data_IF_590110475819
#
_entry.id   IF_590110475819
#
_cell.length_a   1.000
_cell.length_b   1.000
_cell.length_c   1.000
_cell.angle_alpha   90.00
_cell.angle_beta   90.00
_cell.angle_gamma   90.00
#
_symmetry.space_group_name_H-M   'P 1'
#
loop_
_entity.id
_entity.type
_entity.pdbx_description
1 polymer ?
#
# COMPACT_ATOMS: atom_id res chain seq x y z
N UNK A 1 22.20 -3.21 -6.45
CA UNK A 1 20.49 -3.32 -6.43
C UNK A 1 20.42 -1.64 -5.37
N UNK A 2 20.46 -0.34 -6.57
CA UNK A 2 19.79 0.51 -5.09
C UNK A 2 18.45 0.84 -4.50
N UNK A 3 18.75 1.35 -3.63
CA UNK A 3 16.78 0.91 -2.57
C UNK A 3 16.16 1.85 -3.40
N UNK A 4 16.34 2.99 -4.38
CA UNK A 4 15.75 3.97 -4.50
C UNK A 4 15.11 3.32 -5.84
N UNK A 5 15.99 2.39 -6.31
CA UNK A 5 15.20 2.03 -7.97
C UNK A 5 14.26 1.06 -7.44
N UNK A 6 14.72 0.01 -6.15
CA UNK A 6 13.82 -0.80 -5.64
C UNK A 6 12.17 -0.38 -5.28
N UNK A 7 12.73 0.82 -4.66
CA UNK A 7 11.18 1.93 -4.25
C UNK A 7 10.21 2.09 -5.41
N UNK A 8 10.99 2.57 -6.50
CA UNK A 8 10.30 3.03 -7.71
C UNK A 8 9.87 1.80 -8.42
N UNK A 9 10.82 0.87 -8.52
CA UNK A 9 10.17 -0.78 -9.30
C UNK A 9 9.15 -1.15 -8.50
N UNK A 10 8.72 -1.27 -6.98
CA UNK A 10 7.90 -1.72 -6.41
C UNK A 10 5.90 -1.03 -6.27
N UNK A 11 6.61 0.22 -5.79
CA UNK A 11 5.66 1.53 -5.10
C UNK A 11 5.13 2.37 -6.28
N UNK A 12 6.21 2.62 -7.01
CA UNK A 12 5.89 3.77 -7.81
C UNK A 12 4.63 3.05 -8.83
N UNK A 13 3.87 3.57 -8.98
CA UNK A 13 3.03 2.80 -10.12
C UNK A 13 2.79 4.16 -10.98
N UNK A 14 2.54 5.62 -11.07
CA UNK A 14 2.40 6.89 -12.04
C UNK A 14 3.28 7.46 -11.19
N UNK A 15 4.41 8.66 -11.59
CA UNK A 15 5.23 9.28 -12.18
C UNK A 15 4.88 10.98 -12.35
N UNK A 16 3.99 10.77 -12.56
CA UNK A 16 3.67 12.53 -12.99
C UNK A 16 3.05 13.52 -12.10
N UNK A 17 3.28 12.74 -10.89
CA UNK A 17 2.82 13.60 -9.94
C UNK A 17 2.65 13.09 -8.47
N UNK A 18 3.17 13.45 -7.54
CA UNK A 18 2.98 13.20 -5.94
C UNK A 18 2.40 13.70 -5.32
N UNK A 19 2.30 13.39 -4.01
CA UNK A 19 2.28 13.98 -2.55
C UNK A 19 3.22 14.37 -2.02
N UNK A 20 3.28 16.03 -1.20
CA UNK A 20 4.36 16.19 -0.31
C UNK A 20 3.10 16.50 1.41
N UNK A 21 3.72 15.79 2.22
CA UNK A 21 3.66 16.73 3.50
C UNK A 21 3.51 17.80 3.98
N UNK A 22 2.82 18.68 4.64
CA UNK A 22 3.28 19.74 5.14
C UNK A 22 2.45 19.96 6.27
N UNK A 23 2.71 20.95 6.99
CA UNK A 23 2.30 21.08 8.42
C UNK A 23 0.81 21.18 8.79
N UNK A 24 0.52 21.28 7.33
CA UNK A 24 -1.38 20.95 7.23
C UNK A 24 -2.05 20.12 6.33
N UNK A 25 -0.91 18.66 6.25
CA UNK A 25 -1.55 17.89 5.94
C UNK A 25 -0.50 17.59 4.55
N UNK A 26 -1.35 17.04 3.52
CA UNK A 26 -0.89 16.75 2.24
C UNK A 26 -1.37 17.15 1.15
N UNK A 27 0.00 17.60 0.05
CA UNK A 27 -0.36 18.69 -0.90
C UNK A 27 0.19 17.72 -1.96
N UNK A 28 -0.63 18.28 -3.41
CA UNK A 28 -0.13 17.54 -4.65
C UNK A 28 1.14 18.47 -5.24
N UNK A 29 1.78 18.07 -5.20
CA UNK A 29 2.57 18.27 -6.84
C UNK A 29 2.51 18.21 -7.86
N UNK A 30 2.48 18.65 -9.09
CA UNK A 30 2.29 19.04 -10.27
C UNK A 30 3.41 18.67 -10.63
N UNK A 31 4.48 18.22 -10.69
CA UNK A 31 6.33 17.59 -11.39
C UNK A 31 6.00 16.44 -11.17
N UNK A 32 7.25 15.74 -11.84
CA UNK A 32 7.07 13.94 -12.14
C UNK A 32 7.88 13.62 -10.84
N UNK A 33 7.85 12.31 -10.03
CA UNK A 33 7.93 11.60 -9.44
C UNK A 33 9.41 11.06 -9.50
N UNK A 34 10.66 12.12 -9.19
CA UNK A 34 12.29 11.13 -9.69
C UNK A 34 12.44 10.52 -9.24
N UNK A 35 13.63 9.44 -9.14
CA UNK A 35 14.38 8.64 -8.01
C UNK A 35 15.31 10.09 -7.35
N UNK A 36 15.50 10.95 -7.46
CA UNK A 36 16.28 12.17 -6.46
C UNK A 36 15.08 12.11 -5.69
N UNK A 37 13.58 12.65 -6.00
CA UNK A 37 12.75 12.82 -5.06
C UNK A 37 12.93 11.78 -4.03
N UNK A 38 12.71 10.30 -4.60
CA UNK A 38 12.15 9.57 -3.53
C UNK A 38 13.55 9.43 -2.69
N UNK A 39 15.03 9.67 -3.70
CA UNK A 39 16.21 9.21 -2.57
C UNK A 39 16.22 10.54 -1.31
N UNK A 40 15.33 11.48 -1.99
CA UNK A 40 15.37 12.93 -0.52
C UNK A 40 13.84 12.35 0.59
N UNK A 41 13.38 11.60 -0.13
CA UNK A 41 12.19 10.72 1.06
C UNK A 41 12.81 9.92 1.79
N UNK A 42 13.51 9.00 1.38
CA UNK A 42 14.65 8.14 2.31
C UNK A 42 15.07 8.78 3.05
N UNK A 43 15.88 10.13 2.88
CA UNK A 43 17.01 10.54 3.59
C UNK A 43 16.31 11.63 4.34
N UNK A 44 14.60 11.64 4.35
CA UNK A 44 13.61 12.01 5.54
C UNK A 44 14.03 13.85 5.08
N UNK A 45 14.53 14.35 4.19
CA UNK A 45 14.42 16.04 3.66
C UNK A 45 12.53 15.86 3.90
N UNK A 46 12.21 15.36 3.00
CA UNK A 46 10.51 15.33 2.84
C UNK A 46 9.52 14.00 2.94
N UNK A 47 8.62 13.99 3.20
CA UNK A 47 7.36 12.88 3.33
C UNK A 47 6.66 13.07 1.69
N UNK A 48 7.43 11.71 1.45
CA UNK A 48 6.06 11.84 -0.18
C UNK A 48 5.35 10.75 0.19
N UNK A 49 4.02 10.99 -0.93
CA UNK A 49 3.23 10.34 -0.92
C UNK A 49 2.96 9.77 -2.67
N UNK A 50 3.32 8.21 -2.92
CA UNK A 50 2.90 7.86 -4.33
C UNK A 50 1.75 7.26 -4.19
N UNK A 51 0.86 8.65 -5.26
CA UNK A 51 -0.95 7.61 -5.53
C UNK A 51 -0.34 6.57 -6.66
N UNK A 52 -1.49 5.51 -6.07
CA UNK A 52 -0.97 3.93 -5.88
C UNK A 52 -1.88 3.88 -7.76
N UNK A 53 -2.40 4.13 -8.04
CA UNK A 53 -3.75 3.79 -9.51
C UNK A 53 -2.49 4.33 -10.59
N UNK A 54 -2.50 3.41 -11.43
CA UNK A 54 -1.88 4.01 -13.08
C UNK A 54 -3.07 4.88 -13.59
N UNK A 55 -2.88 5.97 -14.02
CA UNK A 55 -3.62 6.86 -15.06
C UNK A 55 -4.15 5.96 -16.04
N UNK A 56 -3.18 5.09 -17.01
CA UNK A 56 -3.52 4.38 -17.97
C UNK A 56 -4.34 3.17 -17.99
N UNK A 57 -4.77 2.37 -17.12
CA UNK A 57 -5.51 1.62 -16.88
C UNK A 57 -6.15 0.68 -15.71
N UNK A 58 -6.29 1.87 -14.61
CA UNK A 58 -6.54 1.90 -13.64
C UNK A 58 -5.71 0.48 -12.94
N UNK A 59 -4.69 -0.30 -13.11
CA UNK A 59 -3.62 -1.13 -12.29
C UNK A 59 -3.17 -0.60 -10.87
N UNK A 60 -2.84 -1.26 -9.99
CA UNK A 60 -2.20 -1.06 -9.14
C UNK A 60 -1.14 -2.33 -8.93
N UNK A 61 0.47 -1.82 -8.17
CA UNK A 61 1.66 -2.62 -8.13
C UNK A 61 1.23 -3.20 -6.31
N UNK A 62 0.81 -3.12 -6.07
CA UNK A 62 0.48 -3.10 -4.28
C UNK A 62 -0.76 -3.62 -4.01
N UNK A 63 -1.08 -4.18 -2.80
CA UNK A 63 -2.37 -4.35 -2.13
C UNK A 63 -1.65 -4.08 -0.84
N UNK A 64 -2.11 -3.08 0.46
CA UNK A 64 -1.48 -2.77 1.58
C UNK A 64 -3.15 -2.69 2.56
N UNK A 65 -2.41 -2.89 3.71
CA UNK A 65 -3.31 -3.03 4.59
C UNK A 65 -2.77 -2.00 5.53
N UNK A 66 -3.12 -0.99 5.72
CA UNK A 66 -2.84 -0.19 6.74
C UNK A 66 -3.78 -0.13 8.31
N UNK A 67 -2.55 -0.76 9.52
CA UNK A 67 -3.13 -0.95 10.52
C UNK A 67 -2.85 -0.07 11.96
N UNK A 68 -3.68 0.98 11.57
CA UNK A 68 -3.27 1.79 12.92
C UNK A 68 -3.79 1.74 13.98
N UNK A 69 -2.84 1.89 15.30
CA UNK A 69 -3.57 2.39 16.64
C UNK A 69 -5.00 2.69 17.04
N UNK A 70 -5.27 4.23 16.38
CA UNK A 70 -6.24 4.63 16.44
C UNK A 70 -7.49 4.06 16.45
N UNK A 71 -7.70 2.78 15.81
CA UNK A 71 -8.82 2.13 15.06
C UNK A 71 -8.57 0.48 15.87
N UNK A 72 -7.48 0.22 15.97
CA UNK A 72 -7.37 -1.22 16.43
C UNK A 72 -6.51 -1.28 17.88
N UNK A 73 -7.33 -1.83 18.94
CA UNK A 73 -6.54 -2.62 20.12
C UNK A 73 -5.06 -2.96 20.44
N UNK A 74 -4.87 -3.87 19.29
CA UNK A 74 -3.39 -4.36 18.92
C UNK A 74 -3.28 -4.71 17.15
N UNK A 75 -2.88 -3.50 16.79
CA UNK A 75 -2.48 -3.55 15.49
C UNK A 75 -1.59 -4.49 14.52
N UNK A 76 -0.59 -4.90 15.89
CA UNK A 76 0.03 -6.46 15.67
C UNK A 76 -0.47 -7.49 15.64
N UNK A 77 -1.57 -7.95 16.26
CA UNK A 77 -2.38 -8.81 16.31
C UNK A 77 -3.04 -9.40 15.22
N UNK A 78 -3.31 -8.60 14.69
CA UNK A 78 -3.90 -7.62 13.31
C UNK A 78 -3.12 -8.16 12.08
N UNK A 79 -1.94 -7.64 12.44
CA UNK A 79 -1.21 -7.59 10.65
C UNK A 79 -0.69 -9.16 10.87
N UNK A 80 -0.43 -10.16 12.23
CA UNK A 80 -0.40 -11.27 12.18
C UNK A 80 -1.12 -12.25 11.38
N UNK A 81 -2.69 -11.78 11.86
CA UNK A 81 -3.58 -13.02 11.01
C UNK A 81 -3.94 -12.81 9.58
N UNK A 82 -3.46 -11.32 9.23
CA UNK A 82 -4.10 -11.06 8.00
C UNK A 82 -2.27 -11.62 7.35
N UNK A 83 -1.22 -11.85 7.54
CA UNK A 83 -0.27 -12.47 7.22
C UNK A 83 -0.34 -14.04 7.34
N UNK A 84 -0.59 -14.65 8.12
CA UNK A 84 -1.20 -16.20 8.23
C UNK A 84 -2.44 -16.63 7.47
N UNK A 85 -3.56 -15.43 6.95
CA UNK A 85 -4.09 -15.87 5.81
C UNK A 85 -3.48 -16.06 4.75
N UNK A 86 -2.65 -14.96 4.72
CA UNK A 86 -2.08 -15.23 2.97
C UNK A 86 -1.04 -16.27 2.83
N UNK A 87 -0.35 -16.59 3.97
CA UNK A 87 0.76 -17.94 4.01
C UNK A 87 -0.13 -19.49 3.92
N UNK A 88 -1.44 -19.73 4.31
CA UNK A 88 -2.13 -20.41 4.60
C UNK A 88 -2.22 -21.03 3.26
N UNK A 89 -2.01 -22.58 3.02
CA UNK A 89 -2.36 -23.42 1.89
C UNK A 89 -3.44 -24.53 2.34
N UNK A 90 -4.55 -23.51 1.32
CA UNK A 90 -5.65 -24.56 1.46
C UNK A 90 -5.69 -26.06 1.06
N UNK A 91 -5.07 -26.18 -0.04
CA UNK A 91 -4.39 -27.52 -0.79
C UNK A 91 -3.36 -28.41 -0.03
N UNK A 92 -2.48 -27.81 1.02
CA UNK A 92 -1.71 -28.55 1.38
C UNK A 92 -0.40 -28.14 0.78
N UNK A 93 -0.10 -27.32 -0.53
CA UNK A 93 0.79 -27.58 -1.06
C UNK A 93 1.59 -25.77 -1.50
N UNK A 94 0.32 -25.20 -2.00
CA UNK A 94 0.73 -23.57 -2.53
C UNK A 94 0.07 -22.71 -1.53
N UNK A 95 0.67 -21.72 -1.03
CA UNK A 95 0.07 -20.59 -0.54
C UNK A 95 -0.89 -19.66 -1.46
N UNK A 96 -1.42 -19.28 -0.27
CA UNK A 96 -2.45 -18.10 -1.17
C UNK A 96 -1.78 -16.86 -1.55
N UNK A 97 -0.30 -16.17 -0.99
CA UNK A 97 0.54 -15.41 -1.12
C UNK A 97 1.44 -15.94 -0.94
N UNK A 98 2.40 -16.13 -2.05
CA UNK A 98 4.11 -16.40 -1.70
C UNK A 98 4.66 -15.18 -1.19
N UNK A 99 6.16 -15.87 -0.33
CA UNK A 99 6.38 -15.23 0.90
C UNK A 99 6.98 -14.15 0.44
N UNK A 100 7.73 -14.10 -0.51
CA UNK A 100 8.72 -13.29 -1.18
C UNK A 100 7.73 -12.45 -2.11
N UNK A 101 6.41 -11.98 -1.97
CA UNK A 101 5.66 -11.32 -2.44
C UNK A 101 4.87 -10.16 -1.53
N UNK A 102 5.04 -10.64 0.16
CA UNK A 102 4.51 -9.75 1.41
C UNK A 102 5.91 -9.15 1.29
N UNK A 103 5.44 -7.63 2.77
CA UNK A 103 6.40 -7.34 3.26
C UNK A 103 5.47 -6.64 4.35
N UNK A 104 6.14 -6.87 5.65
CA UNK A 104 5.63 -6.54 6.51
C UNK A 104 6.68 -5.23 7.23
N UNK A 105 5.73 -3.76 7.21
CA UNK A 105 6.39 -2.38 7.49
C UNK A 105 6.11 -1.98 8.67
N UNK A 106 7.06 -1.77 9.82
CA UNK A 106 6.66 -0.47 10.97
C UNK A 106 6.29 0.63 10.70
N UNK A 107 4.94 1.03 10.34
CA UNK A 107 4.98 2.05 9.41
C UNK A 107 5.07 3.54 10.42
N UNK A 108 5.11 3.41 11.82
CA UNK A 108 4.95 5.00 12.85
C UNK A 108 5.78 4.54 13.90
N UNK A 109 6.82 5.01 14.11
CA UNK A 109 7.19 5.01 15.67
C UNK A 109 6.85 6.46 16.44
N UNK A 110 6.37 6.17 17.44
CA UNK A 110 6.57 5.43 18.57
C UNK A 110 5.60 4.32 18.63
N UNK A 111 4.45 4.93 17.98
CA UNK A 111 2.99 3.99 17.86
C UNK A 111 2.95 2.73 17.26
N UNK A 112 2.62 1.22 17.84
CA UNK A 112 2.90 0.63 16.92
C UNK A 112 1.77 0.32 15.50
N UNK A 113 1.78 1.08 14.90
CA UNK A 113 1.51 1.03 13.01
C UNK A 113 2.12 -0.37 12.53
N UNK A 114 1.36 -0.52 11.40
CA UNK A 114 1.99 -1.68 10.66
C UNK A 114 1.40 -1.16 9.57
N UNK A 115 2.20 -1.60 7.91
CA UNK A 115 1.80 -1.61 6.75
C UNK A 115 2.22 -3.24 6.52
N UNK A 116 1.05 -4.16 5.70
CA UNK A 116 1.09 -5.14 5.47
C UNK A 116 1.12 -5.34 3.71
N UNK A 117 1.78 -5.06 2.77
CA UNK A 117 2.61 -4.97 1.55
C UNK A 117 2.40 -6.13 0.57
N UNK A 118 1.58 -6.11 -0.35
CA UNK A 118 1.36 -7.56 -1.25
C UNK A 118 1.71 -6.98 -2.41
N UNK A 119 2.82 -7.63 -3.01
CA UNK A 119 3.23 -7.06 -4.42
C UNK A 119 2.82 -7.69 -5.68
N UNK A 120 2.13 -7.42 -6.50
CA UNK A 120 2.12 -7.97 -7.81
C UNK A 120 3.05 -7.93 -8.88
N UNK A 121 3.19 -9.41 -9.62
CA UNK A 121 4.42 -9.62 -10.71
C UNK A 121 3.77 -8.55 -11.80
N UNK A 122 2.84 -8.50 -11.95
CA UNK A 122 2.21 -7.50 -13.11
C UNK A 122 1.16 -6.45 -12.56
N UNK A 123 1.06 -5.59 -13.49
CA UNK A 123 -0.13 -4.96 -13.45
C UNK A 123 -1.17 -5.56 -13.17
N UNK A 124 -1.93 -5.19 -12.20
CA UNK A 124 -3.37 -5.60 -11.50
C UNK A 124 -3.97 -4.87 -11.30
N UNK A 125 -5.51 -5.09 -11.55
CA UNK A 125 -6.77 -4.38 -11.36
C UNK A 125 -6.71 -3.82 -10.61
N UNK A 126 -7.15 -2.15 -10.19
CA UNK A 126 -7.46 -2.02 -8.83
C UNK A 126 -8.72 -2.42 -7.77
N UNK A 127 -9.46 -2.77 -8.84
CA UNK A 127 -11.23 -3.45 -8.63
C UNK A 127 -10.44 -4.63 -7.69
N UNK A 128 -9.93 -5.53 -8.71
CA UNK A 128 -9.80 -6.86 -7.98
C UNK A 128 -8.60 -7.09 -6.69
N UNK A 129 -7.59 -6.35 -6.63
CA UNK A 129 -6.80 -5.82 -5.64
C UNK A 129 -7.71 -5.19 -4.35
N UNK A 130 -8.48 -4.08 -4.12
CA UNK A 130 -9.54 -4.53 -3.30
C UNK A 130 -10.31 -5.10 -3.04
N UNK A 131 -11.14 -6.34 -3.81
CA UNK A 131 -11.43 -7.20 -3.57
C UNK A 131 -11.13 -8.19 -2.56
N UNK A 132 -9.65 -8.61 -3.36
CA UNK A 132 -8.51 -9.48 -2.54
C UNK A 132 -8.33 -9.26 -1.56
N UNK A 133 -8.26 -7.77 -1.21
CA UNK A 133 -7.93 -7.35 0.09
C UNK A 133 -8.99 -7.52 0.83
N UNK A 134 -10.37 -7.32 0.64
CA UNK A 134 -11.16 -7.40 1.63
C UNK A 134 -11.76 -8.84 1.79
N UNK A 135 -11.03 -9.81 0.80
CA UNK A 135 -11.50 -11.36 1.21
C UNK A 135 -10.58 -11.74 2.19
N UNK A 136 -9.03 -11.30 1.79
CA UNK A 136 -8.34 -11.37 2.95
C UNK A 136 -8.79 -10.97 4.50
N UNK A 137 -9.32 -9.68 4.60
CA UNK A 137 -10.00 -9.63 6.15
C UNK A 137 -10.77 -10.45 6.84
N UNK A 138 -11.67 -10.81 5.82
CA UNK A 138 -13.02 -11.74 6.36
C UNK A 138 -12.17 -12.71 6.22
N UNK A 139 -11.51 -13.73 5.75
CA UNK A 139 -10.68 -14.72 5.94
C UNK A 139 -9.74 -15.20 7.38
N UNK A 140 -9.29 -13.69 7.54
CA UNK A 140 -8.80 -13.27 9.01
C UNK A 140 -9.81 -12.81 10.15
N UNK A 141 -10.94 -12.88 9.98
CA UNK A 141 -11.96 -12.73 10.65
C UNK A 141 -11.83 -10.96 11.47
N UNK A 142 -11.11 -10.14 10.58
CA UNK A 142 -11.36 -8.65 10.78
C UNK A 142 -11.92 -7.91 10.27
N UNK A 143 -12.53 -6.93 10.84
CA UNK A 143 -13.25 -6.00 10.49
C UNK A 143 -12.66 -4.68 9.13
N UNK A 144 -13.25 -4.78 8.34
CA UNK A 144 -12.62 -3.60 7.16
C UNK A 144 -13.02 -2.35 7.68
N UNK A 145 -13.72 -1.94 8.54
CA UNK A 145 -14.20 -0.48 8.95
C UNK A 145 -12.96 -0.22 9.75
N UNK A 146 -12.29 -0.94 10.33
CA UNK A 146 -10.73 -0.26 11.05
C UNK A 146 -9.85 -1.03 11.07
N UNK A 147 -9.52 -1.32 9.46
CA UNK A 147 -8.18 -1.37 8.80
C UNK A 147 -8.53 -0.60 7.22
N UNK A 148 -7.50 0.29 6.73
CA UNK A 148 -7.90 0.64 5.31
C UNK A 148 -7.04 -0.05 4.62
N UNK A 149 -7.86 -0.76 3.22
CA UNK A 149 -7.52 -1.09 2.42
C UNK A 149 -7.01 -0.70 1.08
N UNK A 150 -6.06 -0.78 0.43
CA UNK A 150 -5.31 0.15 -0.63
C UNK A 150 -5.77 -0.64 -1.48
N UNK A 151 -6.22 -0.73 -2.59
CA UNK A 151 -6.48 0.90 -3.20
C UNK A 151 -8.05 0.72 -2.53
N UNK A 152 -8.17 2.35 -1.90
CA UNK A 152 -9.26 2.94 -2.25
C UNK A 152 -10.39 3.20 -2.80
N UNK A 153 -9.79 3.04 -4.15
CA UNK A 153 -10.94 2.57 -5.27
C UNK A 153 -10.75 2.26 -6.40
N UNK A 154 -11.49 1.77 -7.26
CA UNK A 154 -11.78 0.65 -8.50
C UNK A 154 -10.74 1.08 -9.28
N UNK A 155 -11.24 2.61 -9.41
CA UNK A 155 -10.92 3.19 -10.59
C UNK A 155 -10.52 5.08 -10.46
N UNK A 156 -9.96 5.21 -11.33
CA UNK A 156 -9.83 7.10 -11.31
C UNK A 156 -10.71 7.24 -12.18
N UNK A 157 -11.46 8.81 -11.58
CA UNK A 157 -12.69 9.21 -12.40
C UNK A 157 -12.49 10.98 -12.49
N UNK A 158 -13.16 11.31 -12.95
CA UNK A 158 -12.94 12.39 -13.36
C UNK A 158 -13.20 13.48 -12.21
N UNK A 159 -13.71 13.49 -11.38
CA UNK A 159 -14.17 13.86 -9.83
C UNK A 159 -12.93 13.42 -8.85
N UNK A 160 -12.09 12.07 -8.90
CA UNK A 160 -10.94 11.92 -8.41
C UNK A 160 -9.86 10.87 -9.25
N UNK A 161 -9.26 12.08 -9.78
CA UNK A 161 -8.59 11.72 -10.70
C UNK A 161 -6.60 11.70 -10.45
N UNK A 162 -6.73 11.54 -9.04
CA UNK A 162 -5.37 11.34 -8.78
C UNK A 162 -5.12 10.08 -8.12
N UNK A 163 -6.08 9.55 -7.37
CA UNK A 163 -6.37 8.77 -6.53
C UNK A 163 -6.35 8.71 -4.87
N UNK A 164 -5.82 7.90 -4.31
CA UNK A 164 -5.69 7.81 -2.95
C UNK A 164 -3.92 6.97 -2.75
N UNK A 165 -3.16 7.27 -1.21
CA UNK A 165 -2.11 7.04 -1.56
C UNK A 165 -1.55 6.32 -0.09
N UNK A 166 -0.86 5.72 0.42
CA UNK A 166 -0.56 4.90 1.38
C UNK A 166 0.57 5.84 2.50
N UNK A 167 0.10 6.65 3.89
CA UNK A 167 0.80 7.63 4.34
C UNK A 167 1.95 6.59 5.17
#
# INVERSE_FOLDING_TARGET
MDLTDEIFRLFINRSDCYAIQTSRGYVRVDDPLTPEEVAAHLRGEKTIGAYQLSPEDNTVKYLCFDLDPEKLEDPKEAAERVIKVCFKKPDGKHPRIWEHNLLLEASRYPDPSYHVWIFFLVPFPAKAARWLGYRILELADLNPKQIEVFPKQDELTKERPYGNFVK
#
